data_IF_088049560507
#
_entry.id   IF_088049560507
#
_cell.length_a   1.000
_cell.length_b   1.000
_cell.length_c   1.000
_cell.angle_alpha   90.00
_cell.angle_beta   90.00
_cell.angle_gamma   90.00
#
_symmetry.space_group_name_H-M   'P 1'
#
loop_
_entity.id
_entity.type
_entity.pdbx_description
1 polymer ?
#
# COMPACT_ATOMS: atom_id res chain seq x y z
N UNK A 1 2.94 -7.53 -21.68
CA UNK A 1 4.40 -7.35 -20.83
C UNK A 1 4.20 -9.06 -20.78
N UNK A 2 5.75 -9.61 -21.01
CA UNK A 2 6.19 -10.53 -20.14
C UNK A 2 6.48 -10.51 -18.45
N UNK A 3 7.06 -11.56 -17.99
CA UNK A 3 7.38 -11.31 -16.72
C UNK A 3 8.25 -10.58 -16.55
N UNK A 4 9.03 -10.79 -17.23
CA UNK A 4 10.50 -10.02 -17.44
C UNK A 4 10.60 -8.67 -18.06
N UNK A 5 9.97 -8.22 -18.18
CA UNK A 5 9.89 -6.56 -18.63
C UNK A 5 9.09 -5.82 -17.65
N UNK A 6 8.55 -6.57 -16.28
CA UNK A 6 8.17 -5.53 -15.02
C UNK A 6 9.16 -5.76 -14.05
N UNK A 7 10.89 -5.78 -14.51
CA UNK A 7 12.01 -5.27 -13.60
C UNK A 7 12.61 -4.24 -14.68
N UNK A 8 12.85 -3.08 -14.41
CA UNK A 8 13.77 -1.91 -13.63
C UNK A 8 15.17 -1.39 -13.83
N UNK A 9 15.56 -2.01 -15.20
CA UNK A 9 16.93 -1.61 -15.61
C UNK A 9 16.86 -0.51 -17.14
N UNK A 10 15.42 -0.32 -17.64
CA UNK A 10 15.40 0.28 -19.04
C UNK A 10 13.96 1.40 -18.76
N UNK A 11 14.57 2.80 -19.28
CA UNK A 11 13.51 3.62 -18.98
C UNK A 11 12.10 3.76 -19.38
N UNK A 12 11.44 3.93 -18.76
CA UNK A 12 9.69 4.33 -18.98
C UNK A 12 9.38 5.23 -19.02
N UNK A 13 8.33 5.65 -20.04
CA UNK A 13 8.05 6.69 -20.76
C UNK A 13 6.92 6.59 -21.05
N UNK A 14 6.04 7.83 -19.75
CA UNK A 14 4.86 8.13 -19.49
C UNK A 14 4.40 9.06 -20.52
N UNK A 15 3.48 8.52 -21.42
CA UNK A 15 2.74 9.87 -22.18
C UNK A 15 1.35 9.90 -21.77
N UNK A 16 0.39 11.72 -21.76
CA UNK A 16 -0.59 11.71 -21.33
C UNK A 16 -1.26 12.53 -22.47
N UNK A 17 -2.91 12.35 -22.10
CA UNK A 17 -3.60 13.23 -23.18
C UNK A 17 -3.73 14.51 -23.01
N UNK A 18 -3.76 15.29 -23.35
CA UNK A 18 -3.77 17.12 -23.24
C UNK A 18 -5.12 17.19 -23.95
N UNK A 19 -6.59 16.52 -22.39
CA UNK A 19 -7.71 17.01 -22.88
C UNK A 19 -8.76 15.78 -22.10
N UNK A 20 -9.82 16.95 -21.86
CA UNK A 20 -11.54 16.12 -21.61
C UNK A 20 -11.76 15.40 -22.86
N UNK A 21 -11.87 13.40 -22.16
CA UNK A 21 -12.06 12.85 -22.80
C UNK A 21 -13.49 13.30 -23.28
N UNK A 22 -13.89 12.45 -25.05
CA UNK A 22 -15.05 12.23 -25.51
C UNK A 22 -15.42 10.64 -25.10
N UNK A 23 -16.10 10.35 -24.96
CA UNK A 23 -16.87 8.90 -24.34
C UNK A 23 -16.70 8.07 -25.15
N UNK A 24 -16.24 7.14 -25.47
CA UNK A 24 -16.52 5.67 -26.43
C UNK A 24 -15.15 4.78 -26.99
N UNK A 25 -15.57 3.76 -26.47
CA UNK A 25 -14.16 2.69 -26.50
C UNK A 25 -13.67 1.68 -27.46
N UNK A 26 -12.40 1.16 -27.72
CA UNK A 26 -11.62 0.20 -28.26
C UNK A 26 -10.86 -0.27 -28.38
N UNK A 27 -10.19 -1.26 -28.15
CA UNK A 27 -8.76 -1.81 -27.26
C UNK A 27 -7.30 -2.01 -27.62
N UNK A 28 -6.55 -2.07 -26.72
CA UNK A 28 -5.59 -2.67 -26.68
C UNK A 28 -3.99 -1.62 -26.61
N UNK A 29 -4.48 -1.08 -25.83
CA UNK A 29 -3.02 -0.53 -24.85
C UNK A 29 -3.05 -1.04 -23.34
N UNK A 30 -1.92 -1.55 -22.98
CA UNK A 30 -1.87 -1.75 -21.15
C UNK A 30 -2.34 -0.01 -20.56
N UNK A 31 -3.77 0.29 -20.46
CA UNK A 31 -3.84 1.51 -19.95
C UNK A 31 -4.33 1.37 -18.81
N UNK A 32 -3.12 2.41 -17.72
CA UNK A 32 -3.34 2.21 -16.38
C UNK A 32 -4.13 3.21 -15.94
N UNK A 33 -4.47 3.96 -16.88
CA UNK A 33 -5.80 4.84 -16.92
C UNK A 33 -6.56 5.70 -18.45
N UNK A 34 -7.22 5.69 -18.84
CA UNK A 34 -7.33 5.71 -20.19
C UNK A 34 -7.37 7.00 -20.98
N UNK A 35 -6.61 7.49 -20.43
CA UNK A 35 -5.85 8.65 -20.87
C UNK A 35 -4.32 8.79 -20.95
N UNK A 36 -3.64 7.67 -20.33
CA UNK A 36 -1.98 7.42 -20.34
C UNK A 36 -2.12 6.00 -20.61
N UNK A 37 -0.27 6.16 -21.16
CA UNK A 37 0.26 4.55 -21.98
C UNK A 37 1.52 4.70 -21.49
N UNK A 38 2.56 4.01 -20.54
CA UNK A 38 3.47 3.51 -20.51
C UNK A 38 4.18 3.22 -21.71
N UNK A 39 5.58 3.23 -22.26
CA UNK A 39 6.26 2.75 -23.19
C UNK A 39 7.74 2.17 -22.29
N UNK A 40 8.14 1.12 -22.49
CA UNK A 40 9.44 0.52 -22.14
C UNK A 40 10.02 1.17 -23.13
N UNK A 41 11.18 2.09 -23.26
CA UNK A 41 11.94 2.20 -23.89
C UNK A 41 13.27 1.96 -24.15
N UNK A 42 13.68 0.27 -23.87
CA UNK A 42 14.27 -0.02 -23.99
C UNK A 42 15.99 0.60 -23.85
N UNK A 43 15.78 1.61 -23.35
CA UNK A 43 17.30 2.63 -23.38
C UNK A 43 17.54 2.93 -22.08
N UNK A 44 19.03 3.20 -21.36
CA UNK A 44 19.71 3.69 -20.27
C UNK A 44 19.88 5.23 -20.38
N UNK A 45 19.58 5.99 -21.15
CA UNK A 45 19.87 7.46 -21.94
C UNK A 45 18.65 7.76 -21.58
N UNK A 46 19.33 9.28 -21.06
CA UNK A 46 17.81 9.98 -21.21
C UNK A 46 17.38 10.76 -22.04
N UNK A 47 18.62 10.76 -22.69
CA UNK A 47 18.30 11.62 -24.31
C UNK A 47 18.04 10.87 -25.51
N UNK A 48 18.43 9.68 -25.31
CA UNK A 48 17.12 8.47 -26.52
C UNK A 48 16.08 8.21 -25.71
N UNK A 49 16.04 8.10 -24.36
CA UNK A 49 14.67 7.81 -24.31
C UNK A 49 13.68 9.25 -24.50
N UNK A 50 14.13 10.68 -24.71
CA UNK A 50 13.49 11.76 -24.75
C UNK A 50 13.25 11.77 -26.57
N UNK A 51 14.13 11.15 -27.44
CA UNK A 51 13.88 11.11 -28.75
C UNK A 51 13.04 10.25 -29.01
N UNK A 52 12.93 8.89 -28.33
CA UNK A 52 11.67 7.64 -28.91
C UNK A 52 10.43 8.54 -28.40
N UNK A 53 10.50 9.33 -26.98
CA UNK A 53 9.26 10.06 -26.40
C UNK A 53 8.37 11.48 -27.53
N UNK A 54 9.70 11.69 -28.08
CA UNK A 54 9.19 12.76 -29.17
C UNK A 54 8.90 11.93 -30.47
N UNK A 55 9.14 11.15 -31.03
CA UNK A 55 9.08 10.35 -32.51
C UNK A 55 7.41 9.33 -32.11
N UNK A 56 7.44 8.94 -30.69
CA UNK A 56 6.09 8.66 -30.56
C UNK A 56 5.20 9.36 -30.68
N UNK A 57 5.00 10.72 -29.83
CA UNK A 57 4.60 11.51 -29.58
C UNK A 57 3.95 12.28 -31.20
N UNK A 58 5.00 12.41 -32.16
CA UNK A 58 4.56 12.83 -33.38
C UNK A 58 3.83 11.74 -34.01
N UNK A 59 4.42 10.33 -34.28
CA UNK A 59 3.60 9.48 -34.93
C UNK A 59 1.79 9.44 -34.68
N UNK A 60 1.78 9.57 -33.15
CA UNK A 60 0.30 9.50 -32.34
C UNK A 60 -0.47 10.73 -33.10
N UNK A 61 0.10 12.23 -32.69
CA UNK A 61 -0.56 13.36 -32.92
C UNK A 61 -0.88 13.32 -34.25
N UNK A 62 -0.06 12.71 -35.27
CA UNK A 62 -0.10 12.52 -37.07
C UNK A 62 -1.61 11.88 -37.18
N UNK A 63 -2.09 11.27 -36.39
CA UNK A 63 -3.02 9.84 -36.60
C UNK A 63 -4.42 10.98 -36.07
N UNK A 64 -4.43 11.47 -35.58
CA UNK A 64 -5.28 12.36 -34.56
C UNK A 64 -5.93 14.32 -35.01
N UNK A 65 -6.76 14.50 -35.68
CA UNK A 65 -6.44 15.89 -35.61
C UNK A 65 -7.56 16.64 -34.19
N UNK A 66 -8.03 15.69 -33.31
CA UNK A 66 -8.57 16.48 -32.07
C UNK A 66 -7.91 16.14 -30.78
N UNK A 67 -7.29 15.08 -30.83
CA UNK A 67 -6.14 14.59 -29.86
C UNK A 67 -4.74 14.51 -29.82
N UNK A 68 -4.56 15.16 -28.75
CA UNK A 68 -3.07 15.46 -28.81
C UNK A 68 -2.54 14.41 -27.12
N UNK A 69 -1.44 13.86 -27.64
CA UNK A 69 -0.73 13.56 -26.39
C UNK A 69 0.71 14.33 -26.12
N UNK A 70 1.26 13.80 -24.49
CA UNK A 70 2.39 14.52 -24.48
C UNK A 70 3.23 13.75 -23.40
N UNK A 71 4.21 14.00 -23.07
CA UNK A 71 4.64 13.63 -22.36
C UNK A 71 4.87 13.98 -20.79
N UNK A 72 4.70 13.10 -19.69
CA UNK A 72 4.08 13.56 -18.43
C UNK A 72 5.50 13.00 -17.87
N UNK A 73 5.96 12.25 -17.96
CA UNK A 73 7.03 11.91 -17.11
C UNK A 73 8.37 10.54 -18.18
N UNK A 74 9.55 10.42 -17.57
CA UNK A 74 10.61 9.40 -17.71
C UNK A 74 10.59 9.02 -16.53
N UNK A 75 11.05 7.46 -16.61
CA UNK A 75 11.00 6.64 -14.92
C UNK A 75 12.47 5.86 -14.85
N UNK A 76 13.09 5.79 -14.59
CA UNK A 76 14.40 5.37 -14.20
C UNK A 76 13.30 3.73 -13.75
N UNK A 77 12.88 3.60 -13.04
CA UNK A 77 12.26 1.96 -12.78
C UNK A 77 10.95 2.29 -12.54
N UNK A 78 9.82 1.50 -12.83
CA UNK A 78 8.46 1.14 -12.62
C UNK A 78 8.19 -0.33 -12.02
N UNK A 79 7.74 -0.23 -10.53
CA UNK A 79 6.71 -1.07 -10.21
C UNK A 79 5.60 -1.30 -10.59
N UNK A 80 4.81 -2.18 -11.24
CA UNK A 80 3.61 -1.99 -11.58
C UNK A 80 2.77 -3.33 -11.31
N UNK A 81 2.30 -3.25 -10.03
CA UNK A 81 1.33 -4.29 -9.62
C UNK A 81 -0.34 -4.84 -10.18
N UNK A 82 -0.83 -3.24 -10.33
CA UNK A 82 -2.56 -3.80 -10.70
C UNK A 82 -2.56 -2.50 -11.51
N UNK A 83 -3.68 -2.42 -12.30
CA UNK A 83 -4.26 -1.36 -12.89
C UNK A 83 -4.69 -0.15 -11.66
N UNK A 84 -4.01 0.80 -12.45
CA UNK A 84 -4.27 2.04 -11.38
C UNK A 84 -2.90 2.43 -9.90
N UNK A 85 -2.01 0.83 -10.22
CA UNK A 85 -1.20 0.68 -8.94
C UNK A 85 -0.10 0.37 -9.40
N UNK A 86 0.68 1.35 -9.04
CA UNK A 86 2.31 1.95 -9.65
C UNK A 86 3.13 2.73 -8.32
N UNK A 87 4.29 1.61 -8.15
CA UNK A 87 5.23 3.26 -8.04
C UNK A 87 6.55 2.82 -9.13
N UNK A 88 7.07 4.42 -8.67
CA UNK A 88 8.13 4.32 -10.25
C UNK A 88 9.03 5.62 -9.12
N UNK A 89 9.99 5.57 -10.36
CA UNK A 89 11.56 6.49 -9.73
C UNK A 89 11.32 7.45 -11.34
N UNK A 90 10.98 8.39 -10.76
CA UNK A 90 10.22 9.54 -11.75
C UNK A 90 11.93 10.54 -11.86
N UNK A 91 12.00 10.50 -12.71
CA UNK A 91 13.98 11.58 -13.60
C UNK A 91 13.09 12.63 -13.54
N UNK A 92 14.02 13.46 -12.88
CA UNK A 92 13.14 15.38 -12.94
C UNK A 92 14.77 15.85 -13.46
N UNK A 93 14.61 17.02 -14.29
CA UNK A 93 15.74 17.79 -14.72
C UNK A 93 16.90 17.75 -13.58
N UNK A 94 18.19 17.38 -14.24
CA UNK A 94 19.17 17.42 -13.84
C UNK A 94 20.03 16.49 -12.69
N UNK A 95 19.29 15.23 -13.50
CA UNK A 95 19.63 13.47 -12.59
C UNK A 95 18.74 13.40 -11.27
N UNK A 96 18.15 14.90 -10.64
CA UNK A 96 17.71 14.46 -9.71
C UNK A 96 16.27 13.30 -9.72
N UNK A 97 15.91 12.13 -9.10
CA UNK A 97 15.14 11.38 -9.04
C UNK A 97 13.84 11.47 -7.93
N UNK A 98 12.50 11.24 -7.91
CA UNK A 98 11.49 11.19 -7.02
C UNK A 98 10.50 10.09 -7.03
N UNK A 99 10.45 9.72 -6.18
CA UNK A 99 9.38 8.15 -6.03
C UNK A 99 8.04 9.05 -5.97
N UNK A 100 7.41 8.30 -7.25
CA UNK A 100 5.92 8.55 -7.76
C UNK A 100 5.38 7.62 -7.17
N UNK A 101 4.05 7.19 -6.31
CA UNK A 101 3.30 6.35 -5.74
C UNK A 101 2.08 6.22 -6.00
N UNK A 102 1.14 5.33 -6.77
CA UNK A 102 -0.08 5.59 -6.81
C UNK A 102 -0.89 4.48 -6.49
N UNK A 103 -1.89 4.18 -5.94
CA UNK A 103 -2.90 3.41 -5.59
C UNK A 103 -2.42 2.37 -5.02
N UNK A 104 -1.43 2.38 -4.37
CA UNK A 104 -0.55 1.64 -3.33
C UNK A 104 -1.27 1.32 -2.02
N UNK A 105 -1.02 0.55 -1.10
CA UNK A 105 -1.80 0.40 0.59
C UNK A 105 -0.91 1.63 1.04
N UNK A 106 0.50 2.01 0.72
CA UNK A 106 0.45 2.78 2.16
C UNK A 106 -0.30 4.05 1.88
N UNK A 107 -1.16 4.79 0.38
CA UNK A 107 -1.56 5.73 0.51
C UNK A 107 -3.04 5.90 0.86
N UNK A 108 -3.81 4.85 1.67
CA UNK A 108 -4.73 4.56 1.96
C UNK A 108 -5.12 4.77 3.33
N UNK A 109 -6.30 5.12 4.29
CA UNK A 109 -5.76 5.77 5.37
C UNK A 109 -6.65 4.65 6.44
N UNK A 110 -6.86 3.66 5.88
CA UNK A 110 -7.23 2.37 6.37
C UNK A 110 -6.01 1.41 7.24
N UNK A 111 -5.13 2.04 6.73
CA UNK A 111 -3.32 1.46 7.47
C UNK A 111 -3.14 1.96 8.19
N UNK A 112 -2.69 1.80 9.38
CA UNK A 112 -1.56 2.57 10.49
C UNK A 112 -0.77 2.89 9.90
N UNK A 113 0.19 4.17 10.37
CA UNK A 113 1.44 4.47 10.40
C UNK A 113 2.77 3.27 10.29
N UNK A 114 2.48 2.29 11.37
CA UNK A 114 3.47 1.67 11.21
C UNK A 114 3.61 0.79 10.20
N UNK A 115 2.10 -0.17 9.17
CA UNK A 115 2.35 -0.77 8.21
C UNK A 115 2.74 0.64 6.96
N UNK A 116 2.32 1.40 7.21
CA UNK A 116 2.97 2.64 5.69
C UNK A 116 4.54 2.89 5.32
N UNK A 117 5.15 2.97 7.00
CA UNK A 117 6.45 3.11 7.25
C UNK A 117 7.58 1.75 6.84
N UNK A 118 6.99 0.61 7.06
CA UNK A 118 7.28 -0.41 6.70
C UNK A 118 7.08 -1.17 5.26
N UNK A 119 6.06 -0.25 4.81
CA UNK A 119 6.00 -0.54 2.68
C UNK A 119 6.56 0.35 2.63
N UNK A 120 6.63 1.51 2.95
CA UNK A 120 7.63 2.54 1.98
C UNK A 120 9.38 1.94 2.07
N UNK A 121 9.18 1.69 3.43
CA UNK A 121 11.11 1.08 3.30
C UNK A 121 11.12 -0.36 2.33
N UNK A 122 10.36 -1.12 2.34
CA UNK A 122 10.47 -2.26 1.49
C UNK A 122 10.67 -1.46 -0.13
N UNK A 123 9.63 -0.87 -0.39
CA UNK A 123 9.20 -0.21 -1.63
C UNK A 123 10.79 0.49 -2.70
N UNK A 124 11.40 1.50 -1.02
CA UNK A 124 12.71 1.98 -1.40
C UNK A 124 13.82 0.99 -1.68
N UNK A 125 13.87 -0.37 -0.86
CA UNK A 125 14.52 -1.22 -1.42
C UNK A 125 14.32 -1.76 -2.45
N UNK A 126 13.14 -1.65 -3.53
CA UNK A 126 12.88 -2.65 -4.50
C UNK A 126 13.20 -1.44 -5.65
N UNK A 127 13.03 0.23 -5.89
CA UNK A 127 13.41 0.78 -6.15
C UNK A 127 14.68 1.42 -6.29
N UNK A 128 15.69 0.65 -5.24
CA UNK A 128 17.00 0.80 -5.31
C UNK A 128 17.92 0.88 -6.15
N UNK A 129 17.74 -0.01 -6.76
CA UNK A 129 19.11 -0.55 -7.56
C UNK A 129 19.74 -1.01 -7.48
N UNK A 130 20.00 -2.02 -6.64
CA UNK A 130 20.78 -3.26 -5.75
C UNK A 130 20.24 -4.45 -6.85
N UNK A 131 21.10 -4.88 -6.74
CA UNK A 131 20.62 -6.81 -7.21
C UNK A 131 19.51 -7.54 -6.68
N UNK A 132 18.83 -8.02 -6.86
CA UNK A 132 17.76 -8.74 -6.48
C UNK A 132 18.22 -9.70 -4.86
N UNK A 133 18.98 -9.88 -5.07
CA UNK A 133 19.60 -10.72 -3.96
C UNK A 133 19.75 -9.93 -2.64
N UNK A 134 20.28 -9.11 -2.96
CA UNK A 134 20.40 -8.16 -1.76
C UNK A 134 19.03 -7.62 -1.14
N UNK A 135 18.21 -7.38 -2.62
CA UNK A 135 17.35 -6.44 -2.24
C UNK A 135 15.91 -7.37 -1.50
N UNK A 136 15.74 -8.63 -1.81
CA UNK A 136 15.13 -9.53 -0.71
C UNK A 136 15.99 -9.93 0.25
N UNK A 137 16.76 -9.95 0.57
CA UNK A 137 17.80 -10.49 1.93
C UNK A 137 17.43 -9.00 2.93
N UNK A 138 17.92 -7.61 2.46
CA UNK A 138 17.55 -6.49 3.15
C UNK A 138 16.09 -6.55 3.34
N UNK A 139 15.05 -6.97 2.80
CA UNK A 139 13.53 -7.45 3.03
C UNK A 139 12.92 -8.06 4.28
N UNK A 140 13.74 -8.97 3.72
CA UNK A 140 13.92 -10.22 4.93
C UNK A 140 14.36 -10.01 6.54
N UNK A 141 15.65 -9.06 6.33
CA UNK A 141 16.45 -8.87 7.57
C UNK A 141 15.42 -7.32 8.04
N UNK A 142 14.77 -6.70 7.69
CA UNK A 142 14.19 -5.40 7.82
C UNK A 142 13.01 -5.97 8.72
N UNK A 143 12.33 -7.16 8.20
CA UNK A 143 10.91 -7.54 8.76
C UNK A 143 10.90 -8.59 9.89
N UNK A 144 12.22 -9.31 9.80
CA UNK A 144 12.82 -9.67 11.27
C UNK A 144 12.64 -9.04 12.72
N UNK A 145 13.35 -7.94 11.78
CA UNK A 145 13.63 -6.82 12.80
C UNK A 145 12.15 -6.20 13.57
N UNK A 146 11.30 -5.69 12.65
CA UNK A 146 10.14 -5.09 12.70
C UNK A 146 9.20 -6.59 13.70
N UNK A 147 9.68 -7.53 13.20
CA UNK A 147 8.44 -8.45 14.29
C UNK A 147 8.97 -8.65 15.45
N UNK A 148 10.24 -8.74 15.52
CA UNK A 148 10.88 -8.52 17.19
C UNK A 148 10.30 -7.53 18.02
N UNK A 149 10.49 -6.27 17.23
CA UNK A 149 10.38 -4.74 17.92
C UNK A 149 8.69 -4.71 18.17
N UNK A 150 7.76 -5.11 17.29
CA UNK A 150 6.43 -5.35 17.69
C UNK A 150 6.22 -6.60 18.41
N UNK A 151 6.72 -7.08 18.89
CA UNK A 151 6.01 -8.24 19.81
C UNK A 151 6.83 -8.38 20.94
N UNK A 152 8.24 -6.99 21.12
CA UNK A 152 8.71 -6.83 22.19
C UNK A 152 8.41 -5.41 22.92
N UNK A 153 6.89 -5.04 22.44
CA UNK A 153 6.73 -3.85 22.56
C UNK A 153 7.60 -2.73 22.62
N UNK A 154 8.98 -2.51 21.18
CA UNK A 154 9.38 -1.38 21.32
C UNK A 154 8.72 -0.24 20.36
N UNK A 155 7.62 -0.61 19.62
CA UNK A 155 6.65 -0.14 18.67
C UNK A 155 5.92 1.21 19.52
N UNK A 156 6.25 2.25 19.52
CA UNK A 156 4.93 3.52 20.11
C UNK A 156 3.51 2.99 19.83
N UNK A 157 2.58 3.06 20.23
CA UNK A 157 0.96 3.09 20.26
C UNK A 157 1.00 4.01 19.41
N UNK A 158 1.34 5.05 18.79
CA UNK A 158 0.42 5.77 17.90
C UNK A 158 0.54 5.18 16.33
N UNK A 159 1.98 4.84 16.61
CA UNK A 159 1.96 4.14 15.20
C UNK A 159 1.22 2.75 14.57
N UNK A 160 0.29 2.46 15.74
CA UNK A 160 -0.65 1.11 15.32
C UNK A 160 -2.40 1.92 15.21
N UNK A 161 -2.50 3.41 15.22
CA UNK A 161 -3.88 4.55 15.35
C UNK A 161 -3.91 3.90 14.15
N UNK A 162 -5.38 3.83 13.52
CA UNK A 162 -6.03 3.83 12.40
C UNK A 162 -6.96 4.11 12.47
N UNK A 163 -7.09 5.39 11.37
CA UNK A 163 -7.95 6.80 11.63
C UNK A 163 -9.24 6.41 10.11
N UNK A 164 -10.50 6.45 10.53
CA UNK A 164 -11.64 6.16 9.56
C UNK A 164 -12.80 6.86 9.51
N UNK A 165 -13.10 7.15 8.47
CA UNK A 165 -13.89 8.24 9.12
C UNK A 165 -15.71 7.71 8.49
N UNK A 166 -16.84 7.95 9.75
CA UNK A 166 -18.15 7.82 9.51
C UNK A 166 -18.35 8.37 8.57
N UNK A 167 -19.46 6.97 7.34
CA UNK A 167 -20.09 7.74 6.33
C UNK A 167 -21.51 8.30 6.54
N UNK A 168 -21.81 7.51 7.82
CA UNK A 168 -23.55 7.93 8.35
C UNK A 168 -22.93 7.86 9.92
N UNK A 169 -24.05 8.22 10.97
CA UNK A 169 -24.15 8.11 12.20
C UNK A 169 -24.02 6.61 12.85
N UNK A 170 -23.29 6.24 13.77
CA UNK A 170 -22.96 4.89 14.48
C UNK A 170 -24.33 3.85 14.41
N UNK A 171 -25.19 4.63 14.86
CA UNK A 171 -26.86 3.77 14.95
C UNK A 171 -27.35 3.41 13.12
N UNK A 172 -27.03 4.32 12.29
CA UNK A 172 -27.45 3.76 10.99
C UNK A 172 -26.63 2.52 10.09
N UNK A 173 -25.55 2.19 10.90
CA UNK A 173 -25.06 1.08 10.42
C UNK A 173 -25.41 -0.33 10.39
N UNK A 174 -25.85 -1.05 9.10
CA UNK A 174 -26.73 -2.14 8.97
C UNK A 174 -25.53 -3.36 9.94
N UNK A 175 -24.71 -2.89 9.46
CA UNK A 175 -23.26 -4.30 9.93
C UNK A 175 -22.30 -3.42 10.05
N UNK A 176 -23.11 -2.79 11.62
CA UNK A 176 -22.03 -2.41 12.81
C UNK A 176 -21.47 -3.48 13.65
N UNK A 177 -21.38 -4.48 13.65
CA UNK A 177 -20.71 -5.50 14.65
C UNK A 177 -19.27 -5.45 13.64
N UNK A 178 -19.27 -5.59 12.49
CA UNK A 178 -18.01 -6.19 11.42
C UNK A 178 -17.49 -5.24 11.23
N UNK A 179 -17.68 -3.43 11.63
CA UNK A 179 -17.27 -2.09 11.96
C UNK A 179 -16.34 -1.92 13.07
N UNK A 180 -15.01 -1.83 12.65
CA UNK A 180 -14.41 -1.78 13.94
C UNK A 180 -14.66 -0.01 14.46
N UNK A 181 -14.49 0.91 13.40
CA UNK A 181 -14.60 2.23 14.08
C UNK A 181 -16.39 2.52 14.05
N UNK A 182 -16.99 1.97 13.37
CA UNK A 182 -18.95 1.86 14.02
C UNK A 182 -18.38 1.67 15.74
N UNK A 183 -17.96 0.26 16.22
CA UNK A 183 -17.99 -0.30 17.18
C UNK A 183 -17.65 0.77 18.80
N UNK A 184 -16.06 1.40 18.20
CA UNK A 184 -15.55 2.48 18.89
C UNK A 184 -16.65 3.44 19.28
N UNK A 185 -17.42 3.83 18.13
CA UNK A 185 -18.00 5.21 17.77
C UNK A 185 -18.92 4.97 18.89
N UNK A 186 -19.53 4.18 18.72
CA UNK A 186 -21.27 3.24 19.57
C UNK A 186 -20.79 3.26 21.01
N UNK A 187 -19.64 3.07 21.50
CA UNK A 187 -19.21 2.97 22.49
C UNK A 187 -18.24 4.40 23.38
N UNK A 188 -17.94 5.06 22.40
CA UNK A 188 -17.77 6.63 22.96
C UNK A 188 -19.13 7.16 22.81
N UNK A 189 -20.29 6.78 22.60
CA UNK A 189 -21.65 7.33 23.01
C UNK A 189 -22.24 6.66 24.19
N UNK A 190 -21.88 5.41 24.09
CA UNK A 190 -22.58 5.17 25.32
C UNK A 190 -21.91 5.68 26.58
N UNK A 191 -20.26 6.37 26.37
CA UNK A 191 -19.81 6.58 27.36
C UNK A 191 -20.16 8.09 27.86
N UNK A 192 -20.98 8.95 27.00
CA UNK A 192 -21.95 10.28 27.11
C UNK A 192 -20.47 11.07 25.88
N UNK A 193 -19.82 10.25 25.30
CA UNK A 193 -19.20 11.23 24.26
C UNK A 193 -19.88 11.57 23.00
N UNK A 194 -19.31 12.20 22.25
CA UNK A 194 -20.08 12.55 20.56
C UNK A 194 -19.48 12.18 19.60
N UNK A 195 -20.13 11.02 18.89
CA UNK A 195 -19.58 10.77 17.13
C UNK A 195 -21.29 10.75 16.54
N UNK A 196 -20.87 11.20 15.37
CA UNK A 196 -21.67 11.61 13.89
C UNK A 196 -21.07 11.22 12.88
N UNK A 197 -22.03 10.86 11.77
CA UNK A 197 -21.36 11.14 10.26
C UNK A 197 -20.49 12.09 9.81
N UNK A 198 -19.43 11.86 9.26
CA UNK A 198 -18.43 12.84 8.55
C UNK A 198 -16.75 12.76 9.80
N UNK A 199 -17.69 12.24 11.05
CA UNK A 199 -16.36 12.16 12.39
C UNK A 199 -15.39 11.10 11.45
N UNK A 200 -13.89 11.43 11.98
CA UNK A 200 -13.11 10.37 12.05
C UNK A 200 -12.65 9.72 13.78
N UNK A 201 -12.78 8.83 13.76
CA UNK A 201 -12.59 7.85 14.40
C UNK A 201 -11.33 6.56 14.19
N UNK A 202 -10.54 7.22 15.56
CA UNK A 202 -9.39 6.55 15.72
C UNK A 202 -9.29 5.52 16.43
N UNK A 203 -9.13 4.45 16.07
CA UNK A 203 -8.88 3.02 16.88
C UNK A 203 -7.44 2.07 16.82
N UNK A 204 -7.41 1.72 17.44
CA UNK A 204 -6.49 0.49 17.81
C UNK A 204 -6.74 -0.63 18.05
N UNK A 205 -6.42 -2.32 17.83
CA UNK A 205 -6.95 -3.48 18.13
C UNK A 205 -6.13 -3.57 19.28
N UNK A 206 -7.02 -4.33 20.35
CA UNK A 206 -6.13 -4.92 21.85
C UNK A 206 -6.87 -6.08 22.22
N UNK A 207 -6.07 -6.77 22.67
CA UNK A 207 -6.54 -8.37 23.50
C UNK A 207 -6.78 -7.95 25.11
N UNK A 208 -7.98 -8.06 25.60
CA UNK A 208 -8.06 -8.50 26.53
C UNK A 208 -6.87 -9.38 27.62
N UNK A 209 -6.85 -9.20 28.78
CA UNK A 209 -5.71 -10.32 29.57
C UNK A 209 -6.65 -11.70 29.64
N UNK A 210 -6.06 -12.43 28.78
CA UNK A 210 -6.24 -13.81 29.19
C UNK A 210 -7.51 -14.32 27.77
N UNK A 211 -7.83 -13.21 26.99
CA UNK A 211 -8.42 -13.49 25.60
C UNK A 211 -7.95 -13.58 24.51
N UNK A 212 -8.00 -14.72 23.81
CA UNK A 212 -7.30 -15.24 22.88
C UNK A 212 -8.11 -14.82 21.21
N UNK A 213 -7.34 -14.48 20.26
CA UNK A 213 -7.42 -13.62 19.34
C UNK A 213 -8.69 -14.11 18.49
N UNK A 214 -8.78 -15.46 18.46
CA UNK A 214 -9.48 -16.29 17.86
C UNK A 214 -11.17 -16.33 18.23
N UNK A 215 -11.46 -15.61 19.37
CA UNK A 215 -12.87 -16.54 20.21
C UNK A 215 -13.34 -15.10 19.94
N UNK A 216 -13.18 -13.62 19.70
CA UNK A 216 -13.70 -12.57 19.29
C UNK A 216 -13.66 -11.89 18.17
N UNK A 217 -14.77 -11.71 17.42
CA UNK A 217 -14.91 -10.79 15.89
C UNK A 217 -13.88 -9.57 16.42
N UNK A 218 -12.98 -9.30 15.09
CA UNK A 218 -11.97 -8.43 14.71
C UNK A 218 -12.44 -7.15 15.17
N UNK A 219 -13.61 -6.69 15.10
CA UNK A 219 -14.34 -5.22 15.22
C UNK A 219 -14.75 -5.36 16.83
N UNK A 220 -14.87 -6.39 17.45
CA UNK A 220 -14.85 -6.19 19.31
C UNK A 220 -13.51 -5.90 19.74
N UNK A 221 -12.38 -6.36 18.59
CA UNK A 221 -10.88 -5.65 19.76
C UNK A 221 -10.87 -4.50 19.40
N UNK A 222 -11.54 -4.02 18.76
CA UNK A 222 -11.31 -2.08 18.23
C UNK A 222 -11.46 -1.49 19.51
N UNK A 223 -10.40 -0.82 19.56
CA UNK A 223 -10.91 0.55 21.25
C UNK A 223 -10.24 1.83 20.63
N UNK A 224 -10.76 2.66 21.42
CA UNK A 224 -10.02 4.06 21.43
C UNK A 224 -9.11 4.26 21.78
N UNK A 225 -8.03 5.25 21.54
CA UNK A 225 -6.77 4.78 21.70
C UNK A 225 -6.88 5.47 23.10
N UNK A 226 -7.56 6.41 23.43
CA UNK A 226 -7.48 6.88 25.34
C UNK A 226 -7.81 5.72 26.12
N UNK A 227 -8.87 4.88 25.88
CA UNK A 227 -9.27 3.50 26.76
C UNK A 227 -7.75 2.58 26.97
N UNK A 228 -6.98 2.31 25.98
CA UNK A 228 -5.46 2.07 26.39
C UNK A 228 -4.72 2.62 27.14
N UNK A 229 -4.75 4.08 27.02
CA UNK A 229 -4.28 5.41 27.78
C UNK A 229 -4.62 5.17 29.25
N UNK A 230 -5.90 4.48 29.32
CA UNK A 230 -6.58 5.00 30.62
C UNK A 230 -6.24 3.71 31.66
N UNK A 231 -5.98 2.62 30.50
CA UNK A 231 -6.57 1.20 31.25
C UNK A 231 -5.48 1.08 32.07
N UNK A 232 -5.76 0.19 33.00
CA UNK A 232 -4.34 -0.76 34.23
C UNK A 232 -3.63 -0.93 33.35
N UNK A 233 -2.45 -1.21 33.57
CA UNK A 233 -1.12 -1.96 33.56
C UNK A 233 -1.80 -3.73 33.42
N UNK A 234 -1.52 -4.42 31.68
CA UNK A 234 -1.97 -5.48 31.46
C UNK A 234 -3.50 -5.66 31.68
N UNK A 235 -4.38 -4.51 31.75
CA UNK A 235 -5.56 -4.68 31.27
C UNK A 235 -6.07 -5.16 29.98
N UNK A 236 -5.47 -4.30 29.57
CA UNK A 236 -5.74 -4.40 27.72
C UNK A 236 -4.34 -3.93 27.18
N UNK A 237 -4.00 -4.76 26.24
CA UNK A 237 -2.95 -5.21 25.06
C UNK A 237 -3.14 -4.99 23.93
N UNK A 238 -1.86 -4.18 23.01
CA UNK A 238 -2.03 -3.89 21.57
C UNK A 238 -1.73 -5.55 21.09
N UNK A 239 -2.71 -5.96 20.13
CA UNK A 239 -2.91 -7.15 19.37
C UNK A 239 -2.01 -7.20 18.37
N UNK A 240 -0.93 -7.25 18.61
CA UNK A 240 0.67 -7.53 17.85
C UNK A 240 0.49 -8.52 16.49
N UNK A 241 -0.12 -9.83 16.79
CA UNK A 241 -0.47 -10.56 15.82
C UNK A 241 -1.38 -9.95 14.77
N UNK A 242 -2.39 -9.23 15.11
CA UNK A 242 -3.32 -8.52 14.03
C UNK A 242 -3.03 -7.69 13.51
N UNK A 243 -2.11 -6.39 13.91
CA UNK A 243 -0.92 -6.12 13.27
C UNK A 243 0.06 -6.53 11.92
N UNK A 244 0.64 -7.71 12.65
CA UNK A 244 1.53 -8.29 11.84
C UNK A 244 0.84 -9.03 10.54
N UNK A 245 0.12 -10.15 10.71
CA UNK A 245 -0.81 -10.43 9.65
C UNK A 245 -1.93 -9.72 9.04
N UNK A 246 -2.70 -8.78 9.30
CA UNK A 246 -3.72 -7.83 8.58
C UNK A 246 -3.30 -6.54 8.40
N UNK A 247 -1.92 -6.05 8.84
CA UNK A 247 -1.99 -5.02 8.45
C UNK A 247 -0.48 -4.27 7.74
N UNK A 248 0.19 -5.40 7.88
CA UNK A 248 1.95 -5.18 7.31
C UNK A 248 2.11 -6.23 6.48
N UNK A 249 1.71 -7.68 6.49
CA UNK A 249 2.20 -8.83 5.89
C UNK A 249 1.48 -8.56 4.31
N UNK A 250 0.02 -7.95 4.09
CA UNK A 250 -0.65 -8.28 2.89
C UNK A 250 -0.49 -7.07 2.07
N UNK A 251 0.04 -5.54 2.74
CA UNK A 251 0.56 -4.19 1.87
C UNK A 251 2.33 -5.25 1.00
N UNK A 252 3.25 -5.98 2.01
CA UNK A 252 4.15 -6.18 1.74
C UNK A 252 4.43 -7.58 0.67
N UNK A 253 3.39 -8.76 0.86
CA UNK A 253 3.00 -9.42 -0.08
C UNK A 253 2.99 -8.51 -1.44
N UNK A 254 1.79 -7.84 -1.65
CA UNK A 254 1.69 -7.40 -2.80
C UNK A 254 2.51 -6.39 -3.14
N UNK A 255 3.69 -5.97 -2.73
CA UNK A 255 4.76 -5.19 -3.02
C UNK A 255 5.67 -6.18 -4.08
N UNK A 256 5.56 -7.32 -3.40
CA UNK A 256 6.91 -8.51 -3.29
C UNK A 256 6.44 -9.18 -4.00
N UNK A 257 5.32 -9.34 -4.21
CA UNK A 257 4.47 -10.62 -5.41
C UNK A 257 5.43 -10.55 -6.78
N UNK A 258 5.64 -9.46 -7.52
CA UNK A 258 6.40 -9.86 -8.90
C UNK A 258 8.05 -9.80 -8.94
N UNK A 259 8.61 -9.82 -7.58
CA UNK A 259 9.81 -10.14 -7.38
C UNK A 259 9.66 -11.81 -7.21
N UNK A 260 11.10 -12.17 -7.78
CA UNK A 260 11.70 -13.61 -7.49
C UNK A 260 12.32 -13.71 -6.56
N UNK A 261 12.24 -14.73 -5.58
CA UNK A 261 13.35 -15.53 -4.28
C UNK A 261 12.26 -15.18 -2.95
N UNK A 262 11.22 -14.45 -3.29
CA UNK A 262 10.41 -14.47 -2.18
C UNK A 262 8.77 -14.65 -2.44
N UNK A 263 8.26 -15.19 -1.50
CA UNK A 263 6.99 -15.50 -1.09
C UNK A 263 6.26 -15.20 0.26
N UNK A 264 4.91 -15.69 -0.23
CA UNK A 264 4.04 -15.24 1.23
C UNK A 264 4.99 -15.97 2.28
N UNK A 265 5.34 -17.59 2.04
CA UNK A 265 5.70 -18.33 3.34
C UNK A 265 6.82 -17.55 3.82
N UNK A 266 7.46 -17.20 3.63
CA UNK A 266 9.10 -16.71 3.79
C UNK A 266 8.88 -15.49 4.57
N UNK A 267 7.55 -14.25 3.78
CA UNK A 267 7.82 -13.33 4.31
C UNK A 267 7.13 -13.26 5.40
N UNK A 268 6.11 -14.52 5.74
CA UNK A 268 5.34 -14.19 7.10
C UNK A 268 6.19 -15.44 8.20
N UNK A 269 7.24 -16.05 8.05
CA UNK A 269 7.94 -16.93 8.73
C UNK A 269 8.79 -15.67 8.91
N UNK A 270 9.72 -14.24 8.20
CA UNK A 270 10.40 -13.89 8.99
C UNK A 270 9.62 -12.93 9.70
N UNK A 271 8.48 -12.41 9.67
CA UNK A 271 7.66 -11.46 10.52
C UNK A 271 7.21 -12.68 12.03
N UNK A 272 7.54 -13.69 12.00
CA UNK A 272 7.58 -14.52 13.00
C UNK A 272 5.97 -15.55 13.03
N UNK A 273 5.44 -15.69 11.88
CA UNK A 273 4.51 -16.36 12.14
C UNK A 273 4.78 -17.98 12.15
N UNK A 274 4.62 -18.73 13.06
CA UNK A 274 4.59 -20.00 12.46
C UNK A 274 4.05 -20.73 11.39
N UNK A 275 4.70 -21.39 10.93
CA UNK A 275 3.76 -21.80 9.59
C UNK A 275 2.96 -23.05 10.26
N UNK A 276 1.46 -22.60 10.98
CA UNK A 276 0.84 -23.71 10.93
C UNK A 276 -0.83 -23.30 10.46
N UNK A 277 -0.72 -22.42 9.67
CA UNK A 277 -2.41 -21.91 10.13
C UNK A 277 -2.77 -21.95 8.50
N UNK A 278 -2.03 -22.16 7.35
CA UNK A 278 -2.46 -22.59 6.19
C UNK A 278 -3.93 -23.57 5.98
N UNK A 279 -4.44 -24.03 7.04
CA UNK A 279 -5.53 -25.37 6.99
C UNK A 279 -6.91 -24.27 7.36
N UNK A 280 -6.90 -23.04 7.35
CA UNK A 280 -8.36 -22.37 7.66
C UNK A 280 -8.67 -21.41 6.44
N UNK A 281 -8.60 -21.55 5.14
CA UNK A 281 -9.54 -21.23 4.33
C UNK A 281 -9.22 -21.56 2.67
N UNK A 282 -10.55 -23.44 2.97
CA UNK A 282 -10.78 -24.00 1.54
C UNK A 282 -12.61 -23.76 2.35
#
# INVERSE_FOLDING_TARGET
MSRDDKFLSKLKVRLAHLGKRPRHGHPRCDTLHIDSVFINSNVTELSEALKISAEFKRAVNNQYKLLEIDLDGIFARLLLLQKKKYAALKVEEGTRTSIEVKGLDMKRREYCALSKNVSQYVLDQILSGEATEFIVQNIHEYLTTIGLNVRGGKVNVEEFIIHKRLGKNPEDYPDAKSQPHVQVALRMKAKGGSARSGDVIPYVFCIGNGEEPSKTAQADRARHPDELKKAAPGELNIDYEHYLANQILPPIERLCDPIEGTDRTRLAECLGESSVSTLAVI
#
